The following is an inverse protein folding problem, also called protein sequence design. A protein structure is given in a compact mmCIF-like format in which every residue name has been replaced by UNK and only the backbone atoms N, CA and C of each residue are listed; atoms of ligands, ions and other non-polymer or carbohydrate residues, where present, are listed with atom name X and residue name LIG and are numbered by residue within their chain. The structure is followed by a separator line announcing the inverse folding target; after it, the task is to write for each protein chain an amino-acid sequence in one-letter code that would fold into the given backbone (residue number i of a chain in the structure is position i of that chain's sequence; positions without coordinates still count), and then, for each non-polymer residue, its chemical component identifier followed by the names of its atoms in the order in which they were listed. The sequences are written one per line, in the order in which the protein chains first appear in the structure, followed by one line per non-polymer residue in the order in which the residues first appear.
data_IF_664657597065
#
_entry.id   IF_664657597065
#
_cell.length_a   1.000
_cell.length_b   1.000
_cell.length_c   1.000
_cell.angle_alpha   90.00
_cell.angle_beta   90.00
_cell.angle_gamma   90.00
#
_symmetry.space_group_name_H-M   'P 1'
#
loop_
_entity.id
_entity.type
_entity.pdbx_description
1 polymer ?
#
# COMPACT_ATOMS: atom_id res chain seq x y z
N UNK A 1 36.07 0.90 6.96
CA UNK A 1 34.72 2.01 6.75
C UNK A 1 34.98 3.21 6.68
N UNK A 2 34.62 4.29 5.51
CA UNK A 2 34.96 5.67 5.88
C UNK A 2 33.90 6.50 6.43
N UNK A 3 33.52 7.76 6.79
CA UNK A 3 32.72 8.93 7.26
C UNK A 3 31.51 8.80 5.66
N UNK A 4 33.00 9.09 4.49
CA UNK A 4 32.39 9.37 3.19
C UNK A 4 31.41 8.33 2.23
N UNK A 5 32.08 7.22 3.24
CA UNK A 5 31.12 6.25 2.48
C UNK A 5 29.78 5.50 3.28
N UNK A 6 29.87 6.39 4.78
CA UNK A 6 28.41 6.12 5.28
C UNK A 6 27.30 7.44 4.72
N UNK A 7 28.55 8.35 4.52
CA UNK A 7 27.29 9.74 3.82
C UNK A 7 26.86 9.55 2.48
N UNK A 8 27.45 8.54 1.47
CA UNK A 8 27.21 8.63 0.13
C UNK A 8 25.79 7.49 0.56
N UNK A 9 26.15 6.43 1.13
CA UNK A 9 25.07 5.15 1.48
C UNK A 9 23.80 6.06 2.27
N UNK A 10 23.78 6.60 3.37
CA UNK A 10 22.89 7.41 3.62
C UNK A 10 22.11 8.48 2.82
N UNK A 11 22.68 8.96 1.68
CA UNK A 11 21.96 9.62 0.48
C UNK A 11 21.48 9.16 0.19
N UNK A 12 21.93 8.17 -0.65
CA UNK A 12 21.29 7.13 -1.32
C UNK A 12 20.11 6.27 -0.94
N UNK A 13 19.90 6.18 0.33
CA UNK A 13 19.01 5.97 0.70
C UNK A 13 17.64 6.78 1.34
N UNK A 14 18.37 8.14 1.14
CA UNK A 14 17.42 9.44 1.34
C UNK A 14 16.85 9.55 0.05
N UNK A 15 17.32 9.10 -0.92
CA UNK A 15 16.88 9.56 -2.46
C UNK A 15 16.01 8.12 -2.55
N UNK A 16 16.31 7.29 -2.06
CA UNK A 16 15.74 6.04 -2.63
C UNK A 16 13.72 5.85 -1.88
N UNK A 17 14.13 6.38 -0.38
CA UNK A 17 12.98 7.27 0.11
C UNK A 17 12.16 8.07 -0.52
N UNK A 18 12.70 9.07 -1.05
CA UNK A 18 12.22 9.77 -2.27
C UNK A 18 11.36 8.99 -3.55
N UNK A 19 11.84 7.98 -3.73
CA UNK A 19 11.25 7.26 -4.90
C UNK A 19 9.91 6.88 -4.08
N UNK A 20 10.31 6.09 -3.26
CA UNK A 20 8.83 5.46 -2.13
C UNK A 20 7.92 6.83 -2.22
N UNK A 21 8.04 7.80 -1.77
CA UNK A 21 6.87 9.19 -1.39
C UNK A 21 6.25 9.47 -3.03
N UNK A 22 7.22 9.00 -4.17
CA UNK A 22 6.39 9.29 -5.22
C UNK A 22 4.94 8.18 -5.80
N UNK A 23 5.89 6.99 -5.36
CA UNK A 23 5.13 5.86 -5.79
C UNK A 23 4.15 5.76 -4.32
N UNK A 24 4.46 6.15 -3.36
CA UNK A 24 2.87 6.80 -2.07
C UNK A 24 2.09 7.44 -2.67
N UNK A 25 2.48 8.34 -3.51
CA UNK A 25 1.92 9.89 -3.93
C UNK A 25 1.02 9.67 -5.32
N UNK A 26 1.49 8.23 -6.25
CA UNK A 26 0.54 7.50 -7.44
C UNK A 26 -0.65 6.90 -6.92
N UNK A 27 -0.17 5.86 -6.04
CA UNK A 27 -0.99 5.10 -5.39
C UNK A 27 -2.10 6.17 -4.88
N UNK A 28 -1.99 7.21 -3.59
CA UNK A 28 -3.01 7.86 -3.40
C UNK A 28 -3.82 8.72 -4.14
N UNK A 29 -3.56 9.14 -5.73
CA UNK A 29 -4.29 9.85 -6.83
C UNK A 29 -4.80 8.69 -8.09
N UNK A 30 -5.03 7.40 -7.36
CA UNK A 30 -5.02 6.37 -8.21
C UNK A 30 -6.65 6.46 -8.62
N UNK A 31 -7.03 6.58 -9.77
CA UNK A 31 -8.74 6.69 -9.60
C UNK A 31 -9.42 5.61 -10.29
N UNK A 32 -10.42 5.42 -10.05
CA UNK A 32 -11.11 3.57 -10.60
C UNK A 32 -13.03 4.61 -11.12
N UNK A 33 -12.49 3.84 -12.42
CA UNK A 33 -14.07 3.92 -13.03
C UNK A 33 -14.48 2.49 -13.15
N UNK A 34 -16.28 2.43 -12.81
CA UNK A 34 -17.13 1.24 -12.96
C UNK A 34 -16.39 0.52 -14.03
N UNK A 35 -16.05 -0.70 -14.33
CA UNK A 35 -15.49 -1.49 -14.97
C UNK A 35 -14.60 -1.84 -15.47
N UNK A 36 -13.57 -1.22 -14.52
CA UNK A 36 -11.98 -1.45 -14.61
C UNK A 36 -11.40 -1.86 -13.49
N UNK A 37 -12.00 -1.96 -12.60
CA UNK A 37 -11.89 -3.13 -11.46
C UNK A 37 -12.54 -4.56 -11.45
N UNK A 38 -11.59 -5.75 -11.50
CA UNK A 38 -12.10 -6.93 -11.13
C UNK A 38 -13.05 -6.79 -10.00
N UNK A 39 -14.26 -7.64 -10.57
CA UNK A 39 -15.43 -8.03 -9.77
C UNK A 39 -15.36 -9.07 -8.52
N UNK A 40 -14.44 -10.17 -9.27
CA UNK A 40 -13.79 -11.45 -8.39
C UNK A 40 -12.40 -11.33 -8.73
N UNK A 41 -12.25 -10.80 -7.43
CA UNK A 41 -10.35 -10.96 -7.05
C UNK A 41 -9.99 -9.58 -7.09
N UNK A 42 -8.56 -9.66 -7.00
CA UNK A 42 -7.71 -8.39 -6.58
C UNK A 42 -6.72 -8.60 -8.09
N UNK A 43 -6.43 -9.79 -8.73
CA UNK A 43 -5.36 -10.22 -9.37
C UNK A 43 -5.45 -9.44 -10.61
N UNK A 44 -4.36 -8.50 -11.04
CA UNK A 44 -4.15 -7.68 -12.01
C UNK A 44 -4.34 -6.21 -11.76
N UNK A 45 -5.36 -5.68 -10.58
CA UNK A 45 -5.32 -4.95 -10.06
C UNK A 45 -4.36 -4.12 -9.89
N UNK A 46 -3.55 -2.89 -10.57
CA UNK A 46 -2.75 -1.72 -10.59
C UNK A 46 -2.28 -1.07 -8.97
N UNK A 47 -3.39 -1.30 -7.84
CA UNK A 47 -3.47 -0.50 -6.61
C UNK A 47 -2.71 -1.87 -6.06
N UNK A 48 -2.85 -3.41 -6.23
CA UNK A 48 -2.37 -4.33 -5.53
C UNK A 48 -0.92 -4.23 -5.67
N UNK A 49 -0.54 -4.22 -7.30
CA UNK A 49 0.64 -4.52 -7.74
C UNK A 49 1.68 -3.11 -7.31
N UNK A 50 1.43 -1.64 -7.18
CA UNK A 50 1.60 -0.77 -6.41
C UNK A 50 2.18 -0.80 -5.13
N UNK A 51 0.67 -0.83 -4.29
CA UNK A 51 1.21 -1.61 -3.19
C UNK A 51 2.12 -2.51 -2.56
N UNK A 52 2.52 -3.64 -3.41
CA UNK A 52 3.69 -4.63 -2.69
C UNK A 52 4.59 -3.92 -3.12
N UNK A 53 5.23 -3.30 -4.56
CA UNK A 53 5.90 -2.70 -4.80
C UNK A 53 6.60 -1.56 -3.71
N UNK A 54 5.70 -0.70 -3.00
CA UNK A 54 6.12 0.18 -1.99
C UNK A 54 6.07 -0.34 -0.75
N UNK A 55 5.44 -1.53 -0.63
CA UNK A 55 5.58 -2.42 0.43
C UNK A 55 7.27 -2.86 0.61
N UNK A 56 7.92 -3.43 -0.29
CA UNK A 56 8.68 -3.97 -0.45
C UNK A 56 10.25 -3.14 -0.54
N UNK A 57 9.60 -1.91 -1.04
CA UNK A 57 10.60 -1.12 -1.14
C UNK A 57 11.10 -0.45 0.42
N UNK A 58 10.09 -0.08 0.93
CA UNK A 58 9.56 0.54 2.22
C UNK A 58 10.60 -0.41 3.49
N UNK A 59 10.37 -1.76 3.53
CA UNK A 59 10.57 -2.99 4.08
C UNK A 59 12.21 -3.26 3.69
N UNK A 60 12.49 -2.80 2.63
CA UNK A 60 14.28 -2.87 2.39
C UNK A 60 14.87 -1.91 2.38
N UNK A 61 14.38 -0.67 2.64
CA UNK A 61 14.67 0.66 2.88
C UNK A 61 15.45 0.73 4.33
N UNK A 62 14.19 0.27 5.34
CA UNK A 62 13.90 0.22 6.93
C UNK A 62 15.35 -0.93 7.29
N UNK A 63 15.37 -2.18 6.66
CA UNK A 63 16.38 -2.94 6.65
C UNK A 63 17.49 -2.38 6.68
N UNK A 64 18.17 -1.60 5.51
CA UNK A 64 19.17 -1.31 4.74
C UNK A 64 19.41 -0.13 6.48
N UNK A 65 18.41 0.80 6.74
CA UNK A 65 18.53 2.07 7.60
C UNK A 65 19.03 1.23 8.84
N UNK A 66 18.62 0.67 9.60
CA UNK A 66 18.89 -0.02 10.43
C UNK A 66 20.26 -0.71 10.55
N UNK A 67 20.69 -1.42 9.83
CA UNK A 67 22.38 -1.53 9.38
C UNK A 67 23.51 -0.27 9.58
N UNK A 68 23.18 0.85 8.49
CA UNK A 68 23.80 1.78 8.30
C UNK A 68 23.38 2.57 9.59
N UNK A 69 22.55 2.99 10.28
CA UNK A 69 21.99 3.42 12.23
C UNK A 69 23.58 2.62 12.93
N UNK A 70 23.55 1.51 12.89
CA UNK A 70 24.72 0.71 13.34
C UNK A 70 25.42 0.98 13.46
N UNK A 71 26.19 1.19 12.31
CA UNK A 71 28.16 1.58 11.69
C UNK A 71 27.91 2.99 11.85
N UNK A 72 27.21 3.51 11.47
CA UNK A 72 27.15 5.49 12.07
C UNK A 72 27.66 5.21 14.05
N UNK A 73 26.48 4.30 14.51
CA UNK A 73 26.52 4.27 16.19
C UNK A 73 27.87 3.75 16.92
N UNK A 74 28.53 2.86 16.16
CA UNK A 74 30.25 2.45 16.03
C UNK A 74 31.29 3.10 15.88
N UNK A 75 31.32 3.64 14.65
CA UNK A 75 31.84 4.87 13.99
C UNK A 75 31.84 6.17 15.23
N UNK A 76 30.95 6.38 15.97
CA UNK A 76 30.91 7.74 16.65
C UNK A 76 31.36 6.96 18.46
N UNK A 77 30.89 5.52 19.37
CA UNK A 77 32.04 5.35 19.61
C UNK A 77 32.81 4.75 19.71
N UNK A 78 33.27 4.06 18.71
CA UNK A 78 34.95 4.05 18.52
C UNK A 78 35.48 5.33 18.71
N UNK A 79 35.04 6.38 18.07
CA UNK A 79 35.66 7.70 18.07
C UNK A 79 36.52 8.49 19.25
N UNK A 80 35.30 7.68 20.48
CA UNK A 80 35.21 8.30 21.61
C UNK A 80 36.42 7.79 23.19
N UNK A 81 36.92 6.32 22.64
CA UNK A 81 38.07 6.11 23.66
C UNK A 81 39.23 6.20 23.55
N UNK A 82 40.23 7.38 22.07
CA UNK A 82 41.25 7.05 22.31
C UNK A 82 41.78 8.60 21.85
N UNK A 83 40.77 9.65 21.90
CA UNK A 83 41.37 10.76 21.06
C UNK A 83 40.98 12.20 22.17
N UNK A 84 41.68 12.42 23.41
CA UNK A 84 41.64 13.62 24.45
C UNK A 84 41.89 14.55 23.56
N UNK A 85 42.49 14.99 21.96
CA UNK A 85 42.41 16.17 21.48
C UNK A 85 41.04 16.29 20.52
N UNK A 86 40.93 17.19 20.75
CA UNK A 86 39.10 18.17 20.23
C UNK A 86 39.98 17.85 18.74
N UNK A 87 38.92 17.29 17.67
CA UNK A 87 39.31 17.39 16.36
C UNK A 87 38.41 17.61 15.85
N UNK A 88 37.62 19.21 15.99
CA UNK A 88 36.69 19.88 15.62
C UNK A 88 35.82 19.17 13.47
N UNK A 89 37.32 19.25 13.08
CA UNK A 89 36.39 18.66 12.11
C UNK A 89 35.59 16.80 12.38
N UNK A 90 36.05 16.36 12.72
CA UNK A 90 35.77 15.09 13.11
C UNK A 90 33.96 15.36 13.81
N UNK A 91 34.17 16.01 14.68
CA UNK A 91 33.26 16.60 15.34
C UNK A 91 31.73 16.80 14.71
N UNK A 92 32.13 17.80 13.62
CA UNK A 92 31.16 18.63 12.66
C UNK A 92 30.94 17.11 11.84
N UNK A 93 31.83 16.49 11.78
CA UNK A 93 31.42 15.16 10.47
C UNK A 93 30.41 14.23 10.75
N UNK A 94 30.52 13.62 12.28
CA UNK A 94 29.78 13.30 12.75
C UNK A 94 28.44 13.48 13.56
N UNK A 95 28.52 14.90 13.87
CA UNK A 95 27.14 15.78 13.83
C UNK A 95 26.29 15.61 12.15
N UNK A 96 27.31 15.75 11.69
CA UNK A 96 26.49 16.11 10.14
C UNK A 96 25.52 14.21 10.01
N UNK A 97 26.46 13.46 9.85
CA UNK A 97 25.64 11.98 10.38
C UNK A 97 24.86 11.78 10.86
N UNK A 98 24.80 12.12 12.87
CA UNK A 98 23.75 11.92 13.24
C UNK A 98 22.61 12.64 12.62
N UNK A 99 22.77 14.35 12.12
CA UNK A 99 21.68 14.80 11.65
C UNK A 99 20.92 13.81 10.83
N UNK A 100 21.65 13.15 9.87
CA UNK A 100 21.23 12.72 8.48
C UNK A 100 20.47 11.23 9.00
N UNK A 101 20.70 10.91 10.14
CA UNK A 101 20.33 9.47 10.48
C UNK A 101 18.98 9.75 11.19
N UNK A 102 18.76 10.93 12.14
CA UNK A 102 18.05 11.42 12.55
C UNK A 102 16.47 11.92 11.45
N UNK A 103 17.06 12.33 10.82
CA UNK A 103 16.29 12.73 9.45
C UNK A 103 15.57 11.94 9.14
N UNK A 104 16.56 10.96 8.46
CA UNK A 104 16.09 9.76 7.66
C UNK A 104 15.22 8.64 8.57
N UNK A 105 15.49 8.92 9.66
CA UNK A 105 14.41 8.26 10.89
C UNK A 105 13.17 8.85 10.86
N UNK A 106 12.73 9.70 10.74
CA UNK A 106 11.52 10.65 10.47
C UNK A 106 10.75 10.49 9.61
N UNK A 107 11.42 10.62 8.20
CA UNK A 107 11.35 10.48 6.53
C UNK A 107 10.50 8.85 6.81
N UNK A 108 11.12 8.08 7.37
CA UNK A 108 11.23 6.66 6.85
C UNK A 108 9.38 6.21 7.88
N UNK A 109 9.66 7.00 9.18
CA UNK A 109 7.94 6.99 9.87
C UNK A 109 6.88 7.56 9.42
N UNK A 110 7.24 8.85 8.23
CA UNK A 110 6.31 9.65 7.60
C UNK A 110 5.67 8.63 6.18
N UNK A 111 6.99 8.18 6.11
CA UNK A 111 6.98 7.20 4.28
C UNK A 111 5.73 6.34 4.57
N UNK A 112 5.37 5.15 5.92
CA UNK A 112 4.90 4.62 6.36
C UNK A 112 3.15 4.75 6.75
N UNK A 113 3.69 6.03 7.60
CA UNK A 113 2.12 6.77 7.79
C UNK A 113 1.70 7.49 6.21
N UNK A 114 2.03 7.70 5.23
CA UNK A 114 1.33 8.21 4.20
C UNK A 114 0.93 7.14 3.40
N UNK A 115 1.81 5.83 3.31
CA UNK A 115 1.68 4.85 3.04
C UNK A 115 -0.21 3.90 3.30
N UNK A 116 0.33 3.89 4.79
CA UNK A 116 -1.12 3.46 4.88
C UNK A 116 -2.34 4.47 5.06
N UNK A 117 -2.52 5.48 5.25
CA UNK A 117 -3.38 6.79 4.38
C UNK A 117 -4.04 6.43 3.45
N UNK A 118 -2.72 6.07 2.27
CA UNK A 118 -2.47 6.39 0.53
C UNK A 118 -3.49 4.60 0.54
N UNK A 119 -3.28 3.59 1.21
CA UNK A 119 -3.84 2.42 0.91
C UNK A 119 -5.56 2.24 0.95
N UNK A 120 -5.42 2.73 2.61
CA UNK A 120 -7.06 3.35 3.08
C UNK A 120 -7.97 4.11 2.32
N UNK A 121 -7.36 5.45 1.69
CA UNK A 121 -8.15 6.56 0.42
C UNK A 121 -8.15 5.19 -0.48
N UNK A 122 -7.56 4.77 -1.31
CA UNK A 122 -7.87 3.68 -2.67
C UNK A 122 -8.54 2.54 -2.68
N UNK A 123 -8.30 2.09 -0.97
CA UNK A 123 -9.57 1.12 -0.91
C UNK A 123 -10.80 1.41 -0.86
N UNK A 124 -11.17 2.64 -0.16
CA UNK A 124 -12.01 2.83 -0.26
C UNK A 124 -12.78 3.29 -2.05
N UNK A 125 -11.75 4.28 -2.43
CA UNK A 125 -12.16 4.62 -3.80
C UNK A 125 -12.46 3.41 -4.86
N UNK A 126 -11.88 2.29 -5.02
CA UNK A 126 -12.09 1.18 -5.60
C UNK A 126 -13.19 0.44 -5.18
N UNK A 127 -13.59 0.33 -3.65
CA UNK A 127 -14.71 0.08 -3.43
C UNK A 127 -16.32 0.81 -4.13
N UNK A 128 -16.24 1.97 -3.66
CA UNK A 128 -16.73 2.86 -4.10
C UNK A 128 -17.18 2.80 -6.05
N UNK A 129 -16.29 2.63 -7.04
CA UNK A 129 -16.12 2.43 -7.99
C UNK A 129 -16.85 0.94 -8.09
N UNK A 130 -16.65 -0.06 -7.63
CA UNK A 130 -17.47 -1.54 -7.25
C UNK A 130 -18.91 -1.72 -7.08
N UNK A 131 -19.16 -0.61 -6.37
CA UNK A 131 -20.59 -0.07 -5.89
C UNK A 131 -21.44 0.32 -6.84
N UNK A 132 -20.78 1.58 -7.65
CA UNK A 132 -21.47 1.81 -8.58
C UNK A 132 -21.47 0.81 -9.99
N UNK A 133 -20.56 0.10 -9.93
CA UNK A 133 -20.56 -0.92 -10.73
C UNK A 133 -21.73 -1.66 -10.46
N UNK A 134 -22.19 -2.46 -9.72
CA UNK A 134 -23.15 -3.16 -9.07
C UNK A 134 -24.02 -2.39 -9.27
N UNK A 135 -24.53 -1.21 -8.94
CA UNK A 135 -25.93 -0.89 -8.95
C UNK A 135 -26.41 -0.37 -10.37
N UNK A 136 -25.57 -0.11 -11.48
CA UNK A 136 -25.36 0.46 -12.88
C UNK A 136 -26.20 -1.10 -13.64
N UNK A 137 -25.66 -1.99 -13.19
CA UNK A 137 -25.79 -3.47 -13.52
C UNK A 137 -27.28 -3.83 -13.42
N UNK A 138 -27.53 -3.73 -11.92
CA UNK A 138 -28.63 -3.68 -11.29
C UNK A 138 -29.97 -2.98 -12.25
N UNK A 139 -29.93 -1.34 -12.45
CA UNK A 139 -30.27 -0.87 -12.79
C UNK A 139 -30.75 -0.87 -14.30
N UNK A 140 -29.72 -1.67 -15.55
CA UNK A 140 -29.92 -2.03 -16.40
C UNK A 140 -30.94 -3.29 -16.70
N UNK A 141 -30.89 -4.32 -15.72
CA UNK A 141 -31.74 -5.65 -15.05
C UNK A 141 -32.91 -5.04 -14.88
N UNK A 142 -33.28 -3.84 -14.50
CA UNK A 142 -34.65 -3.65 -13.81
C UNK A 142 -35.48 -2.32 -15.37
N UNK A 143 -34.69 -1.71 -15.70
CA UNK A 143 -35.42 -1.16 -17.24
C UNK A 143 -35.26 -1.87 -18.16
N UNK A 144 -34.39 -3.50 -18.53
CA UNK A 144 -34.74 -3.97 -19.22
C UNK A 144 -36.22 -4.95 -18.89
N UNK A 145 -36.31 -5.31 -17.60
CA UNK A 145 -37.53 -5.93 -16.95
C UNK A 145 -38.75 -5.02 -17.55
N UNK A 146 -38.86 -3.53 -17.85
CA UNK A 146 -39.53 -3.00 -18.38
C UNK A 146 -40.08 -2.88 -19.48
N UNK A 147 -39.88 -3.19 -20.34
CA UNK A 147 -39.97 -3.49 -21.93
C UNK A 147 -40.49 -4.47 -22.76
N UNK A 148 -40.40 -5.82 -21.72
CA UNK A 148 -41.04 -7.45 -22.93
C UNK A 148 -42.57 -7.28 -22.52
N UNK A 149 -43.08 -6.82 -22.97
CA UNK A 149 -44.80 -7.12 -23.47
C UNK A 149 -44.60 -7.21 -25.06
N UNK A 150 -44.28 -8.40 -24.80
CA UNK A 150 -45.02 -9.95 -25.67
C UNK A 150 -45.71 -10.75 -25.48
N UNK A 151 -47.48 -10.53 -25.94
CA UNK A 151 -48.54 -11.11 -25.20
C UNK A 151 -48.07 -12.14 -26.61
N UNK A 152 -47.61 -13.76 -26.56
CA UNK A 152 -47.99 -14.76 -27.20
C UNK A 152 -48.32 -16.30 -26.42
N UNK A 153 -49.21 -16.62 -26.66
CA UNK A 153 -49.97 -16.98 -25.81
C UNK A 153 -49.76 -18.87 -25.81
N UNK A 154 -49.79 -19.47 -24.83
CA UNK A 154 -49.49 -20.98 -24.58
C UNK A 154 -48.12 -21.74 -24.70
N UNK A 155 -47.67 -22.54 -23.91
CA UNK A 155 -48.15 -23.71 -22.98
C UNK A 155 -46.83 -24.21 -21.86
N UNK A 156 -47.15 -24.21 -20.91
CA UNK A 156 -46.53 -25.81 -19.54
C UNK A 156 -45.48 -25.24 -19.23
N UNK A 157 -44.58 -25.21 -17.89
CA UNK A 157 -44.39 -25.76 -16.99
C UNK A 157 -44.75 -24.92 -15.67
N UNK A 158 -45.34 -25.95 -14.63
CA UNK A 158 -44.98 -25.23 -13.42
C UNK A 158 -43.99 -25.76 -12.67
N UNK A 159 -43.13 -24.91 -12.01
CA UNK A 159 -42.78 -25.37 -10.35
C UNK A 159 -42.71 -23.89 -9.44
N UNK A 160 -43.66 -23.01 -9.11
CA UNK A 160 -43.90 -23.45 -7.29
C UNK A 160 -42.86 -22.36 -6.65
N UNK A 161 -43.25 -22.12 -5.58
CA UNK A 161 -42.42 -21.03 -4.78
C UNK A 161 -42.18 -21.81 -3.50
N UNK A 162 -40.47 -21.99 -3.84
CA UNK A 162 -39.61 -22.21 -3.14
C UNK A 162 -39.68 -21.50 -2.13
N UNK A 163 -40.40 -20.80 -1.02
CA UNK A 163 -40.38 -19.96 0.51
C UNK A 163 -39.35 -20.86 1.32
N UNK A 164 -38.69 -19.90 1.22
CA UNK A 164 -37.64 -19.36 2.53
C UNK A 164 -38.21 -20.61 3.47
N UNK A 165 -37.50 -22.08 3.08
CA UNK A 165 -37.19 -23.07 4.66
C UNK A 165 -35.69 -24.03 4.01
N UNK A 166 -35.19 -23.45 3.45
CA UNK A 166 -34.01 -25.00 2.59
C UNK A 166 -32.71 -24.30 3.03
N UNK A 167 -32.36 -23.89 4.37
CA UNK A 167 -31.26 -22.88 4.54
C UNK A 167 -30.37 -23.80 5.57
N UNK A 168 -31.37 -25.15 6.19
CA UNK A 168 -31.41 -25.34 7.41
C UNK A 168 -30.14 -26.98 7.49
N UNK A 169 -30.61 -27.85 6.17
CA UNK A 169 -30.21 -28.81 5.98
C UNK A 169 -28.31 -28.89 5.62
N UNK A 170 -27.23 -28.85 6.28
CA UNK A 170 -26.19 -28.54 6.06
C UNK A 170 -25.26 -28.67 7.59
N UNK A 171 -25.62 -28.79 8.55
CA UNK A 171 -24.75 -29.45 9.64
C UNK A 171 -25.39 -30.21 10.87
N UNK A 172 -25.28 -31.56 10.34
CA UNK A 172 -24.42 -32.90 11.31
C UNK A 172 -24.06 -33.87 10.26
N UNK A 173 -22.92 -34.29 10.57
CA UNK A 173 -22.33 -35.32 10.53
C UNK A 173 -20.92 -35.34 10.92
N UNK A 174 -21.14 -35.49 12.32
CA UNK A 174 -20.27 -36.57 12.80
C UNK A 174 -21.49 -37.91 13.76
#
# INVERSE_FOLDING_TARGET
MTTQSLTARLTALSDANKASFHLIHRLSKLTFHPGSIPLDGDEGDVRTELSSEIHDSLKQQEEDFELLRQEVEDLIAGSSVGSRRRNSEKDRETARLSAQVARLTEDLRQARIQFRRAQLSTKRAAEAAKAKERQLLFASLQDGSSGTSTPTNRHRAGHDKLSQDEVLVGASSD
#
